data_IF_394638568315
#
_entry.id   IF_394638568315
#
_cell.length_a   1.000
_cell.length_b   1.000
_cell.length_c   1.000
_cell.angle_alpha   90.00
_cell.angle_beta   90.00
_cell.angle_gamma   90.00
#
_symmetry.space_group_name_H-M   'P 1'
#
loop_
_entity.id
_entity.type
_entity.pdbx_description
1 polymer ?
#
# COMPACT_ATOMS: atom_id res chain seq x y z
N UNK A 1 -16.76 -90.13 -22.06
CA UNK A 1 -18.42 -90.12 -23.02
C UNK A 1 -18.31 -89.38 -24.27
N UNK A 2 -19.20 -89.47 -24.88
CA UNK A 2 -19.77 -88.53 -26.53
C UNK A 2 -19.67 -87.20 -25.75
N UNK A 3 -19.76 -86.22 -26.27
CA UNK A 3 -19.38 -85.30 -27.66
C UNK A 3 -20.97 -84.88 -27.66
N UNK A 4 -20.89 -83.72 -28.67
CA UNK A 4 -20.75 -82.98 -29.97
C UNK A 4 -20.77 -81.09 -29.61
N UNK A 5 -20.09 -81.00 -30.60
CA UNK A 5 -20.78 -79.23 -31.55
C UNK A 5 -20.65 -78.02 -31.11
N UNK A 6 -20.04 -77.32 -31.84
CA UNK A 6 -20.41 -76.39 -33.09
C UNK A 6 -19.98 -75.00 -33.20
N UNK A 7 -19.31 -74.55 -34.21
CA UNK A 7 -18.92 -73.97 -35.01
C UNK A 7 -20.27 -72.34 -35.54
N UNK A 8 -20.16 -71.74 -36.38
CA UNK A 8 -19.08 -70.78 -37.62
C UNK A 8 -19.49 -69.79 -37.91
N UNK A 9 -18.90 -68.54 -38.78
CA UNK A 9 -18.06 -68.94 -40.00
C UNK A 9 -17.45 -66.62 -40.43
N UNK A 10 -17.41 -67.12 -41.42
CA UNK A 10 -16.88 -65.51 -42.34
C UNK A 10 -16.22 -64.18 -41.93
N UNK A 11 -14.83 -64.04 -42.53
CA UNK A 11 -14.70 -63.96 -43.95
C UNK A 11 -14.95 -63.16 -45.02
N UNK A 12 -14.09 -62.44 -46.13
CA UNK A 12 -13.09 -62.52 -47.01
C UNK A 12 -12.50 -61.16 -47.46
N UNK A 13 -11.26 -61.12 -47.50
CA UNK A 13 -10.94 -60.54 -48.32
C UNK A 13 -10.10 -58.84 -48.71
N UNK A 14 -9.19 -58.64 -49.36
CA UNK A 14 -8.64 -57.46 -50.12
C UNK A 14 -7.37 -57.04 -50.21
N UNK A 15 -6.62 -56.78 -51.41
CA UNK A 15 -5.35 -56.13 -51.62
C UNK A 15 -5.10 -55.65 -53.14
N UNK A 16 -4.87 -54.52 -52.80
CA UNK A 16 -4.24 -53.77 -54.62
C UNK A 16 -2.94 -52.81 -53.71
N UNK A 17 -2.40 -52.34 -55.27
CA UNK A 17 -0.87 -52.00 -55.02
C UNK A 17 -0.38 -51.06 -56.26
N UNK A 18 0.52 -50.12 -55.57
CA UNK A 18 1.82 -49.19 -56.78
C UNK A 18 1.23 -47.95 -56.72
N UNK A 19 2.33 -46.78 -57.09
CA UNK A 19 3.44 -47.19 -57.78
C UNK A 19 4.33 -46.14 -57.79
N UNK A 20 5.60 -45.73 -58.10
CA UNK A 20 6.63 -45.13 -58.01
C UNK A 20 6.13 -43.67 -58.26
N UNK A 21 7.09 -42.26 -58.01
CA UNK A 21 8.63 -42.00 -58.53
C UNK A 21 9.11 -40.60 -58.38
N UNK A 22 10.69 -40.89 -58.08
CA UNK A 22 11.36 -39.86 -58.45
C UNK A 22 11.44 -39.07 -56.78
N UNK A 23 12.86 -38.33 -56.96
CA UNK A 23 13.24 -36.72 -55.89
C UNK A 23 14.02 -36.14 -56.34
N UNK A 24 13.91 -35.13 -55.64
CA UNK A 24 15.00 -33.61 -55.69
C UNK A 24 14.75 -32.87 -55.17
N UNK A 25 15.59 -32.14 -54.10
CA UNK A 25 15.49 -30.73 -53.69
C UNK A 25 14.38 -29.58 -53.61
N UNK A 26 14.53 -28.79 -52.29
CA UNK A 26 14.24 -27.13 -52.22
C UNK A 26 12.80 -26.78 -52.70
N UNK A 27 12.66 -25.82 -52.04
CA UNK A 27 13.26 -24.68 -50.93
C UNK A 27 11.79 -24.33 -49.83
N UNK A 28 12.84 -24.34 -48.60
CA UNK A 28 12.45 -22.67 -47.64
C UNK A 28 9.87 -22.38 -47.67
N UNK A 29 9.89 -22.22 -46.59
CA UNK A 29 8.85 -21.56 -45.98
C UNK A 29 8.72 -21.06 -45.04
N UNK A 30 9.32 -19.79 -45.07
CA UNK A 30 9.49 -18.89 -43.57
C UNK A 30 8.57 -17.80 -43.31
N UNK A 31 7.38 -18.38 -42.89
CA UNK A 31 5.93 -17.56 -42.61
C UNK A 31 5.22 -18.32 -41.41
N UNK A 32 5.42 -18.16 -39.97
CA UNK A 32 4.10 -17.30 -39.07
C UNK A 32 4.81 -17.32 -37.77
N UNK A 33 5.93 -16.50 -37.98
CA UNK A 33 6.66 -15.46 -36.35
C UNK A 33 5.66 -14.42 -36.88
N UNK A 34 4.67 -14.06 -36.39
CA UNK A 34 4.09 -13.22 -36.30
C UNK A 34 4.04 -12.19 -35.64
N UNK A 35 4.79 -11.00 -36.53
CA UNK A 35 4.65 -9.23 -35.77
C UNK A 35 3.03 -8.92 -34.92
N UNK A 36 4.09 -10.06 -33.25
CA UNK A 36 3.68 -8.71 -31.96
C UNK A 36 5.03 -7.90 -31.82
N UNK A 37 4.94 -7.15 -32.32
CA UNK A 37 5.96 -6.06 -32.05
C UNK A 37 5.98 -5.74 -30.39
N UNK A 38 6.69 -5.43 -29.61
CA UNK A 38 6.64 -5.28 -28.17
C UNK A 38 6.55 -4.05 -28.38
N UNK A 39 5.46 -3.63 -28.31
CA UNK A 39 5.06 -1.88 -27.79
C UNK A 39 6.10 -1.49 -26.29
N UNK A 40 7.02 -1.65 -26.88
CA UNK A 40 7.99 -0.91 -25.41
C UNK A 40 7.68 0.31 -25.32
N UNK A 41 6.96 0.76 -24.66
CA UNK A 41 7.52 1.96 -24.29
C UNK A 41 8.71 2.30 -23.31
N UNK A 42 9.34 2.99 -23.26
CA UNK A 42 10.88 3.44 -22.91
C UNK A 42 10.86 3.73 -21.91
N UNK A 43 11.15 2.96 -20.58
CA UNK A 43 11.68 4.78 -19.40
C UNK A 43 12.68 5.13 -19.55
N UNK A 44 12.95 6.54 -20.23
CA UNK A 44 13.54 7.41 -20.34
C UNK A 44 14.49 8.20 -19.35
N UNK A 45 15.24 8.72 -19.43
CA UNK A 45 16.31 9.41 -18.95
C UNK A 45 15.67 10.72 -18.33
N UNK A 46 14.47 11.51 -18.78
CA UNK A 46 13.43 12.02 -18.34
C UNK A 46 12.34 11.81 -17.31
N UNK A 47 11.92 10.77 -17.83
CA UNK A 47 11.17 10.05 -16.86
C UNK A 47 11.40 9.36 -15.50
N UNK A 48 12.69 9.40 -15.46
CA UNK A 48 13.95 8.91 -14.54
C UNK A 48 14.06 10.57 -13.77
N UNK A 49 14.09 12.01 -14.38
CA UNK A 49 14.18 12.95 -13.30
C UNK A 49 12.64 13.08 -12.77
N UNK A 50 11.71 12.88 -14.26
CA UNK A 50 10.10 13.11 -13.31
C UNK A 50 9.82 12.11 -12.44
N UNK A 51 9.80 10.89 -12.01
CA UNK A 51 10.04 10.23 -10.98
C UNK A 51 10.56 10.60 -9.88
N UNK A 52 12.23 11.12 -9.89
CA UNK A 52 12.59 11.26 -8.80
C UNK A 52 11.69 12.58 -8.14
N UNK A 53 11.08 13.77 -8.73
CA UNK A 53 10.41 14.79 -9.12
C UNK A 53 8.83 14.26 -7.71
N UNK A 54 8.60 13.31 -8.36
CA UNK A 54 7.23 12.35 -7.54
C UNK A 54 7.87 11.40 -6.36
N UNK A 55 8.78 11.36 -6.23
CA UNK A 55 9.21 10.76 -5.02
C UNK A 55 9.91 11.94 -3.83
N UNK A 56 10.36 13.28 -4.65
CA UNK A 56 10.54 14.45 -3.85
C UNK A 56 9.09 15.16 -3.08
N UNK A 57 8.20 15.05 -3.72
CA UNK A 57 6.77 15.22 -3.54
C UNK A 57 6.28 14.20 -2.62
N UNK A 58 6.23 12.95 -2.30
CA UNK A 58 5.53 11.79 -1.62
C UNK A 58 6.25 12.31 -0.48
N UNK A 59 7.64 12.54 -0.29
CA UNK A 59 8.44 13.30 1.52
C UNK A 59 7.38 13.76 2.28
N UNK A 60 6.80 14.58 1.54
CA UNK A 60 6.11 15.46 2.51
C UNK A 60 4.86 14.87 3.16
N UNK A 61 4.29 13.21 3.07
CA UNK A 61 3.20 12.86 3.44
C UNK A 61 3.61 11.92 4.57
N UNK A 62 4.99 11.64 4.90
CA UNK A 62 5.73 11.27 5.78
C UNK A 62 5.42 11.64 7.30
N UNK A 63 5.07 10.54 7.98
CA UNK A 63 4.36 11.08 9.65
C UNK A 63 3.33 11.34 9.22
N UNK A 64 2.66 11.97 7.97
CA UNK A 64 1.19 12.20 8.24
C UNK A 64 -0.06 11.60 7.46
N UNK A 65 0.63 10.65 6.72
CA UNK A 65 -0.25 9.31 6.05
C UNK A 65 -0.73 8.29 6.59
N UNK A 66 -0.03 7.46 7.82
CA UNK A 66 -0.59 6.68 8.69
C UNK A 66 -2.01 6.66 8.56
N UNK A 67 -2.79 5.73 8.42
CA UNK A 67 -2.63 3.93 8.05
C UNK A 67 -1.88 3.98 6.55
N UNK A 68 -2.18 4.78 5.73
CA UNK A 68 -1.94 4.90 4.21
C UNK A 68 -0.28 5.24 4.23
N UNK A 69 -0.17 4.48 3.14
CA UNK A 69 1.24 4.93 2.62
C UNK A 69 1.56 6.68 2.03
N UNK A 70 2.83 7.33 1.97
CA UNK A 70 2.91 8.03 1.24
C UNK A 70 3.26 7.73 -0.15
N UNK A 71 2.71 9.27 -0.75
CA UNK A 71 2.48 8.57 -2.49
C UNK A 71 2.36 10.13 -3.13
N UNK A 72 3.42 10.71 -3.61
CA UNK A 72 3.97 11.43 -5.21
C UNK A 72 3.50 11.18 -6.27
N UNK A 73 2.69 12.28 -6.77
CA UNK A 73 2.51 12.28 -8.23
C UNK A 73 3.33 13.39 -8.72
N UNK A 74 3.02 13.82 -10.25
CA UNK A 74 3.54 14.75 -10.94
C UNK A 74 3.19 14.46 -12.67
N UNK A 75 2.74 15.46 -13.10
CA UNK A 75 1.91 15.47 -14.60
C UNK A 75 3.17 16.71 -15.18
N UNK A 76 2.76 15.99 -16.52
CA UNK A 76 4.23 16.57 -17.58
C UNK A 76 3.40 17.02 -18.68
N UNK A 77 3.88 18.02 -19.54
CA UNK A 77 3.05 18.25 -20.77
C UNK A 77 4.06 17.07 -21.86
N UNK A 78 3.48 17.35 -23.24
CA UNK A 78 4.58 17.17 -24.28
C UNK A 78 5.52 17.75 -24.50
N UNK A 79 5.62 18.96 -24.05
CA UNK A 79 6.88 19.83 -24.25
C UNK A 79 7.82 19.77 -23.35
N UNK A 80 7.83 19.03 -22.28
CA UNK A 80 8.44 18.43 -21.06
C UNK A 80 8.00 19.45 -19.83
N UNK A 81 7.23 20.18 -20.25
CA UNK A 81 6.68 21.34 -18.90
C UNK A 81 5.88 20.48 -17.72
N UNK A 82 6.58 20.64 -16.42
CA UNK A 82 5.95 20.17 -15.23
C UNK A 82 4.46 21.42 -15.34
N UNK A 83 3.17 20.62 -15.11
CA UNK A 83 1.73 21.25 -15.39
C UNK A 83 1.41 20.97 -14.07
N UNK A 84 1.49 20.00 -13.16
CA UNK A 84 1.70 19.77 -11.76
C UNK A 84 1.75 18.70 -10.75
N UNK A 85 1.98 19.23 -9.35
CA UNK A 85 2.63 18.00 -8.63
C UNK A 85 1.54 18.19 -7.19
N UNK A 86 1.77 17.08 -6.99
CA UNK A 86 0.67 16.18 -5.69
C UNK A 86 1.51 15.23 -4.72
N UNK A 87 0.62 15.37 -3.46
CA UNK A 87 1.21 13.84 -2.86
C UNK A 87 -0.04 13.96 -1.79
N UNK A 88 -0.01 12.84 -1.47
CA UNK A 88 -1.05 12.46 -0.37
C UNK A 88 -0.71 12.89 1.10
N UNK A 89 -1.45 13.76 1.64
CA UNK A 89 -1.26 14.93 2.55
C UNK A 89 -1.85 13.51 3.93
N UNK A 90 -3.04 13.36 4.32
CA UNK A 90 -3.60 12.41 5.14
C UNK A 90 -4.25 11.60 5.04
N UNK A 91 -4.34 10.71 5.77
CA UNK A 91 -5.70 9.33 5.06
C UNK A 91 -6.89 10.03 5.49
N UNK A 92 -7.82 9.40 4.71
CA UNK A 92 -8.92 10.11 4.54
C UNK A 92 -9.46 11.44 3.44
N UNK A 93 -8.54 11.60 3.22
CA UNK A 93 -8.08 13.12 2.19
C UNK A 93 -7.54 12.59 0.66
N UNK A 94 -7.87 13.12 -0.30
CA UNK A 94 -7.46 12.28 -1.64
C UNK A 94 -5.82 11.91 -1.98
N UNK A 95 -5.80 11.30 -3.05
CA UNK A 95 -4.60 10.80 -2.80
C UNK A 95 -3.39 11.89 -3.92
N UNK A 96 -2.14 11.68 -4.04
CA UNK A 96 -1.62 12.52 -4.57
C UNK A 96 -1.86 12.99 -6.02
N UNK A 97 -2.21 12.14 -6.98
CA UNK A 97 -2.93 12.21 -8.19
C UNK A 97 -4.07 13.21 -8.25
N UNK A 98 -4.83 13.08 -7.61
CA UNK A 98 -5.74 14.38 -7.65
C UNK A 98 -5.12 15.83 -6.88
N UNK A 99 -4.37 15.75 -5.78
CA UNK A 99 -3.65 17.53 -6.21
C UNK A 99 -2.83 17.73 -7.15
N UNK A 100 -2.09 16.44 -8.05
CA UNK A 100 -1.82 17.05 -8.93
C UNK A 100 -2.51 17.62 -9.78
N UNK A 101 -3.84 16.71 -10.38
CA UNK A 101 -4.67 16.91 -11.36
C UNK A 101 -5.15 18.56 -10.93
N UNK A 102 -5.35 19.05 -9.74
CA UNK A 102 -6.07 20.38 -9.32
C UNK A 102 -5.25 21.45 -9.61
N UNK A 103 -3.78 20.82 -9.68
CA UNK A 103 -2.85 22.32 -10.54
C UNK A 103 -2.65 22.11 -11.58
N UNK A 104 -2.46 20.86 -12.42
CA UNK A 104 -2.75 20.91 -13.81
C UNK A 104 -4.10 21.00 -14.81
N UNK A 105 -4.85 21.24 -13.93
CA UNK A 105 -6.18 22.25 -14.33
C UNK A 105 -6.80 23.25 -14.03
N UNK A 106 -5.94 23.87 -13.73
CA UNK A 106 -5.81 25.74 -13.15
C UNK A 106 -6.80 25.94 -11.72
N UNK A 107 -6.52 24.97 -10.85
CA UNK A 107 -7.76 24.99 -9.50
C UNK A 107 -7.24 25.89 -8.53
N UNK A 108 -5.53 25.67 -8.69
CA UNK A 108 -4.97 25.85 -7.28
C UNK A 108 -3.34 26.09 -8.28
N UNK A 109 -2.59 27.18 -7.67
CA UNK A 109 -1.42 27.57 -8.17
C UNK A 109 -0.22 26.31 -7.70
N UNK A 110 -0.47 26.09 -6.63
CA UNK A 110 0.50 24.59 -6.18
C UNK A 110 -0.39 23.36 -5.59
N UNK A 111 -0.07 22.43 -5.97
CA UNK A 111 -1.28 21.03 -5.75
C UNK A 111 0.06 20.78 -4.24
N UNK A 112 1.17 20.75 -4.62
CA UNK A 112 1.93 20.72 -3.51
C UNK A 112 1.84 21.65 -2.28
N UNK A 113 1.27 22.53 -2.07
CA UNK A 113 1.02 23.57 -1.40
C UNK A 113 -0.59 23.56 -0.71
N UNK A 114 -1.63 23.12 -1.67
CA UNK A 114 -3.23 23.02 -1.64
C UNK A 114 -2.98 21.24 -0.49
N UNK A 115 -2.17 20.68 -0.52
CA UNK A 115 -2.16 19.07 0.19
C UNK A 115 -1.44 19.70 1.76
N UNK A 116 -0.39 20.62 1.73
CA UNK A 116 0.18 20.98 2.90
C UNK A 116 -0.66 21.81 3.73
N UNK A 117 -1.78 22.31 3.32
CA UNK A 117 -3.00 23.25 3.93
C UNK A 117 -3.49 22.33 4.92
N UNK A 118 -4.45 21.32 4.04
CA UNK A 118 -4.80 19.93 4.84
C UNK A 118 -3.94 19.42 6.14
N UNK A 119 -2.81 19.64 5.63
CA UNK A 119 -2.09 19.05 7.17
C UNK A 119 -2.34 20.44 8.12
N UNK A 120 -1.80 21.56 7.92
CA UNK A 120 -1.68 22.97 8.51
C UNK A 120 -2.80 22.69 9.47
N UNK A 121 -4.13 22.61 8.95
CA UNK A 121 -5.46 22.83 9.80
C UNK A 121 -5.62 21.91 10.68
N UNK A 122 -4.86 20.95 10.71
CA UNK A 122 -5.65 19.91 11.63
C UNK A 122 -4.16 20.09 13.01
N UNK A 123 -3.55 21.21 13.00
CA UNK A 123 -2.48 21.54 14.21
C UNK A 123 -2.82 23.26 14.92
N UNK A 124 -3.87 23.74 14.32
CA UNK A 124 -4.12 25.37 14.84
C UNK A 124 -5.31 25.56 14.63
N UNK A 125 -5.62 26.32 15.80
CA UNK A 125 -7.33 26.65 15.89
C UNK A 125 -7.43 27.58 15.43
N UNK A 126 -8.63 27.30 14.04
CA UNK A 126 -9.72 28.30 13.66
C UNK A 126 -9.25 29.71 13.16
N UNK A 127 -8.77 30.49 13.51
CA UNK A 127 -9.42 32.02 13.49
C UNK A 127 -8.46 32.86 12.25
N UNK A 128 -7.43 31.87 11.62
CA UNK A 128 -7.30 32.51 10.17
C UNK A 128 -7.11 31.59 8.77
N UNK A 129 -8.33 31.81 8.16
CA UNK A 129 -8.87 30.75 7.17
C UNK A 129 -8.00 31.65 5.71
N UNK A 130 -6.97 31.45 5.45
CA UNK A 130 -6.35 31.42 3.99
C UNK A 130 -7.22 31.91 2.77
N UNK A 131 -7.40 32.35 1.33
CA UNK A 131 -8.14 31.93 0.31
C UNK A 131 -7.72 30.51 -0.20
N UNK A 132 -6.68 30.21 -0.58
CA UNK A 132 -5.85 29.01 -0.78
C UNK A 132 -6.73 28.00 0.28
N UNK A 133 -7.07 28.25 1.49
CA UNK A 133 -8.10 26.83 2.45
C UNK A 133 -9.03 27.03 1.89
N UNK A 134 -9.69 27.44 1.77
CA UNK A 134 -11.51 27.67 1.44
C UNK A 134 -11.69 27.35 0.16
N UNK A 135 -10.56 27.47 -0.91
CA UNK A 135 -10.27 26.79 -2.56
C UNK A 135 -10.76 25.36 -2.35
N UNK A 136 -9.51 25.06 -1.48
CA UNK A 136 -9.37 23.74 -1.31
C UNK A 136 -10.32 23.04 -0.76
N UNK A 137 -11.18 23.55 0.44
CA UNK A 137 -12.57 22.70 1.04
C UNK A 137 -13.03 22.81 0.11
N UNK A 138 -13.87 23.59 -0.92
CA UNK A 138 -14.90 23.56 -1.77
C UNK A 138 -14.19 22.33 -3.00
N UNK A 139 -13.20 22.17 -3.81
CA UNK A 139 -12.40 21.19 -4.36
C UNK A 139 -12.81 19.77 -3.40
N UNK A 140 -12.44 19.73 -2.37
CA UNK A 140 -12.33 18.63 -1.50
C UNK A 140 -14.02 17.91 -1.23
N UNK A 141 -15.14 18.94 -0.96
CA UNK A 141 -16.29 18.55 -1.02
C UNK A 141 -16.83 18.54 -2.54
N UNK A 142 -16.35 19.03 -3.21
CA UNK A 142 -16.69 18.45 -4.86
C UNK A 142 -16.34 17.07 -5.18
N UNK A 143 -15.16 17.00 -5.19
CA UNK A 143 -14.26 15.70 -5.31
C UNK A 143 -14.57 14.27 -4.69
N UNK A 144 -15.01 14.63 -3.42
CA UNK A 144 -16.13 13.83 -2.61
C UNK A 144 -17.21 13.05 -3.15
N UNK A 145 -17.93 14.04 -3.88
CA UNK A 145 -19.26 14.00 -4.46
C UNK A 145 -19.41 12.82 -5.73
N UNK A 146 -20.41 12.28 -5.70
CA UNK A 146 -20.81 11.09 -6.64
C UNK A 146 -19.89 11.12 -7.88
N UNK A 147 -20.12 12.51 -8.38
CA UNK A 147 -19.77 12.51 -9.77
C UNK A 147 -17.97 13.62 -9.61
N UNK A 148 -17.92 13.35 -8.44
CA UNK A 148 -16.61 14.79 -8.46
C UNK A 148 -15.73 15.16 -9.30
N UNK A 149 -14.99 13.37 -9.25
CA UNK A 149 -13.57 13.08 -10.29
C UNK A 149 -14.17 13.64 -11.43
N UNK A 150 -15.42 13.45 -12.39
CA UNK A 150 -15.69 14.07 -13.59
C UNK A 150 -16.20 15.51 -13.83
N UNK A 151 -16.97 15.70 -12.95
CA UNK A 151 -17.13 17.40 -12.78
C UNK A 151 -16.13 18.24 -12.66
N UNK A 152 -14.61 17.81 -12.01
CA UNK A 152 -13.59 18.74 -11.82
C UNK A 152 -12.87 18.41 -12.87
N UNK A 153 -12.42 17.21 -13.66
CA UNK A 153 -11.48 16.95 -14.51
C UNK A 153 -12.20 16.26 -15.58
N UNK A 154 -12.91 16.07 -16.30
CA UNK A 154 -13.44 15.47 -17.62
C UNK A 154 -12.89 15.96 -18.72
N UNK A 155 -12.26 15.70 -19.14
CA UNK A 155 -10.96 15.47 -20.14
C UNK A 155 -10.35 17.40 -20.68
N UNK A 156 -10.20 17.78 -19.45
CA UNK A 156 -9.50 19.23 -19.23
C UNK A 156 -8.06 18.90 -19.86
N UNK A 157 -7.38 17.72 -19.60
CA UNK A 157 -6.32 17.67 -20.40
C UNK A 157 -6.01 16.88 -21.67
N UNK A 158 -7.35 16.53 -22.19
CA UNK A 158 -7.97 15.51 -23.31
C UNK A 158 -6.79 16.36 -24.54
N UNK A 159 -6.60 17.73 -24.62
CA UNK A 159 -6.12 18.50 -26.00
C UNK A 159 -4.28 18.67 -25.86
N UNK A 160 -3.73 17.57 -24.43
CA UNK A 160 -2.35 18.18 -24.13
C UNK A 160 -1.57 16.55 -24.40
N UNK A 161 -0.60 16.07 -24.69
CA UNK A 161 -0.26 15.34 -24.58
C UNK A 161 0.31 15.32 -22.83
N UNK A 162 -0.11 14.27 -22.17
CA UNK A 162 0.13 14.54 -20.87
C UNK A 162 0.96 13.13 -20.43
N UNK A 163 1.92 13.21 -19.75
CA UNK A 163 2.01 12.19 -18.90
C UNK A 163 2.17 12.15 -17.47
N UNK A 164 1.87 11.09 -16.44
CA UNK A 164 1.59 10.82 -15.36
C UNK A 164 3.04 9.93 -14.89
N UNK A 165 3.70 10.66 -13.80
CA UNK A 165 4.58 10.27 -12.91
C UNK A 165 3.80 10.22 -11.56
N UNK A 166 3.53 8.77 -10.71
CA UNK A 166 3.61 8.14 -9.74
C UNK A 166 4.02 7.32 -8.98
N UNK A 167 4.81 7.40 -7.68
CA UNK A 167 5.66 6.70 -7.03
C UNK A 167 4.67 5.00 -6.70
N UNK A 168 3.44 5.09 -7.00
CA UNK A 168 2.39 3.71 -6.39
C UNK A 168 1.77 3.56 -7.13
N UNK A 169 1.01 2.52 -7.59
CA UNK A 169 -0.09 1.86 -8.61
C UNK A 169 -1.19 2.59 -7.92
N UNK A 170 -2.20 3.18 -8.66
CA UNK A 170 -2.89 4.61 -8.63
C UNK A 170 -4.11 3.45 -8.40
N UNK A 171 -5.06 3.60 -7.39
CA UNK A 171 -5.84 2.82 -6.71
C UNK A 171 -7.40 2.86 -8.06
N UNK A 172 -8.06 1.06 -7.84
CA UNK A 172 -8.80 1.12 -9.06
C UNK A 172 -9.84 0.26 -7.93
N UNK A 173 -10.08 0.81 -6.59
CA UNK A 173 -11.32 0.48 -6.17
C UNK A 173 -12.19 1.58 -5.38
N UNK A 174 -13.69 1.67 -5.59
CA UNK A 174 -14.10 3.43 -5.11
C UNK A 174 -13.82 2.83 -3.55
N UNK A 175 -13.67 4.00 -2.89
CA UNK A 175 -13.36 3.91 -1.34
C UNK A 175 -14.55 5.50 -0.90
N UNK A 176 -14.08 5.99 0.52
CA UNK A 176 -15.09 7.28 0.48
C UNK A 176 -14.51 8.80 -1.02
N UNK A 177 -14.11 8.05 -2.02
CA UNK A 177 -13.41 9.06 -3.10
C UNK A 177 -13.94 7.94 -4.51
N UNK A 178 -13.95 8.23 -5.96
CA UNK A 178 -13.56 7.69 -6.55
C UNK A 178 -11.91 7.33 -6.87
N UNK A 179 -11.74 5.43 -7.73
CA UNK A 179 -10.74 5.43 -8.12
C UNK A 179 -9.42 6.37 -8.90
N UNK A 180 -8.28 6.86 -8.10
CA UNK A 180 -6.95 7.38 -8.83
C UNK A 180 -6.73 7.22 -10.65
N UNK A 181 -7.02 5.93 -10.71
CA UNK A 181 -6.57 4.86 -12.13
C UNK A 181 -8.17 5.48 -12.91
N UNK A 182 -9.13 5.97 -12.53
CA UNK A 182 -10.67 6.36 -13.16
C UNK A 182 -10.30 7.87 -12.97
N UNK A 183 -9.63 8.37 -12.32
CA UNK A 183 -9.63 10.10 -12.13
C UNK A 183 -8.52 10.31 -13.53
N UNK A 184 -7.49 9.29 -13.91
CA UNK A 184 -6.39 10.15 -15.26
C UNK A 184 -7.36 10.02 -16.03
N UNK A 185 -8.43 8.80 -16.15
CA UNK A 185 -9.03 8.33 -17.70
C UNK A 185 -10.24 9.72 -17.73
N UNK A 186 -10.09 10.14 -16.21
CA UNK A 186 -11.62 11.41 -16.47
C UNK A 186 -10.72 12.30 -16.81
N UNK A 187 -9.92 12.99 -16.50
CA UNK A 187 -8.63 14.30 -16.87
C UNK A 187 -8.24 13.68 -18.25
N UNK A 188 -8.48 12.58 -19.11
CA UNK A 188 -7.29 12.45 -20.67
C UNK A 188 -5.78 12.28 -20.50
N UNK A 189 -5.43 11.96 -19.44
CA UNK A 189 -4.07 11.39 -19.33
C UNK A 189 -3.37 10.27 -20.53
N UNK A 190 -2.46 10.70 -21.07
CA UNK A 190 -1.87 9.75 -22.68
C UNK A 190 -1.06 8.86 -22.40
N UNK A 191 -0.24 8.75 -21.02
CA UNK A 191 0.76 7.82 -20.26
C UNK A 191 0.54 7.95 -19.07
N UNK A 192 1.00 6.82 -18.63
CA UNK A 192 1.37 6.71 -17.50
C UNK A 192 2.69 5.70 -16.57
N UNK A 193 3.51 6.61 -15.69
CA UNK A 193 4.22 6.01 -15.68
C UNK A 193 4.63 5.57 -14.31
N UNK A 194 4.27 4.51 -13.26
CA UNK A 194 4.49 3.92 -11.67
C UNK A 194 5.87 3.58 -11.12
N UNK A 195 6.40 4.23 -9.94
CA UNK A 195 7.60 3.79 -9.64
C UNK A 195 7.61 2.25 -9.25
N UNK A 196 6.28 1.94 -8.34
CA UNK A 196 5.97 0.86 -7.19
C UNK A 196 4.85 0.44 -7.78
N UNK A 197 4.45 -1.03 -7.71
CA UNK A 197 3.28 -1.93 -8.37
C UNK A 197 2.69 -2.32 -6.84
N UNK A 198 1.40 -1.70 -6.43
CA UNK A 198 0.56 -2.26 -5.07
C UNK A 198 0.19 -3.63 -4.55
N UNK A 199 1.05 -4.23 -3.74
CA UNK A 199 0.93 -5.57 -3.52
C UNK A 199 -0.30 -6.03 -2.79
N UNK A 200 -1.26 -5.10 -2.43
CA UNK A 200 -2.48 -4.97 -2.02
C UNK A 200 -3.35 -5.61 -2.98
N UNK A 201 -3.94 -7.20 -2.44
CA UNK A 201 -4.81 -7.95 -3.46
C UNK A 201 -5.61 -7.35 -3.98
N UNK A 202 -6.82 -6.11 -3.44
CA UNK A 202 -7.44 -5.15 -3.99
C UNK A 202 -7.03 -4.24 -4.85
N UNK A 203 -5.52 -4.05 -5.16
CA UNK A 203 -5.50 -3.13 -6.34
C UNK A 203 -4.26 -3.67 -7.02
N UNK A 204 -3.68 -4.75 -6.85
CA UNK A 204 -2.65 -5.20 -7.73
C UNK A 204 -3.08 -5.56 -9.00
N UNK A 205 -2.49 -4.97 -9.78
CA UNK A 205 -2.42 -4.49 -11.52
C UNK A 205 -4.13 -4.52 -12.07
N UNK A 206 -4.87 -4.19 -11.05
CA UNK A 206 -5.77 -3.36 -11.09
C UNK A 206 -6.18 -2.54 -11.70
N UNK A 207 -5.55 -1.07 -11.00
CA UNK A 207 -4.55 -0.01 -12.02
C UNK A 207 -4.38 0.24 -12.87
N UNK A 208 -3.12 -0.34 -13.28
CA UNK A 208 -2.87 -0.75 -14.54
C UNK A 208 -3.64 -1.43 -15.54
N UNK A 209 -4.66 -2.31 -15.09
CA UNK A 209 -5.98 -2.45 -15.91
C UNK A 209 -7.15 -1.34 -16.57
N UNK A 210 -7.22 -0.74 -15.33
CA UNK A 210 -8.03 0.41 -15.26
C UNK A 210 -7.29 1.39 -16.56
N UNK A 211 -6.06 1.74 -16.81
CA UNK A 211 -5.89 2.62 -17.46
C UNK A 211 -5.52 2.19 -19.32
N UNK A 212 -4.98 1.02 -18.94
CA UNK A 212 -5.15 0.04 -20.69
C UNK A 212 -6.31 -0.24 -21.01
N UNK A 213 -7.12 -1.06 -20.16
CA UNK A 213 -9.10 -0.60 -20.97
C UNK A 213 -9.21 0.55 -21.42
N UNK A 214 -8.78 1.40 -20.54
CA UNK A 214 -9.32 3.10 -21.54
C UNK A 214 -8.10 3.87 -22.82
N UNK A 215 -7.08 2.66 -23.34
CA UNK A 215 -6.36 2.94 -24.17
C UNK A 215 -5.20 3.55 -23.92
N UNK A 216 -4.48 4.10 -22.22
CA UNK A 216 -3.85 4.51 -22.03
C UNK A 216 -2.47 3.61 -21.19
N UNK A 217 -1.33 3.53 -22.07
CA UNK A 217 -0.13 2.95 -21.51
C UNK A 217 0.23 3.24 -20.68
N UNK A 218 0.75 1.85 -19.90
CA UNK A 218 1.47 1.72 -18.56
C UNK A 218 2.35 1.60 -18.82
N UNK A 219 4.09 1.86 -17.90
CA UNK A 219 4.81 1.77 -17.62
C UNK A 219 5.02 1.09 -15.85
N UNK A 220 5.93 0.64 -15.84
CA UNK A 220 6.73 0.34 -14.47
C UNK A 220 7.94 0.08 -14.23
N UNK A 221 8.45 1.24 -13.49
CA UNK A 221 10.21 1.20 -13.41
C UNK A 221 10.00 -0.62 -12.20
N UNK A 222 11.19 -0.76 -12.70
CA UNK A 222 11.87 -2.43 -12.08
C UNK A 222 13.29 -1.78 -11.25
N UNK A 223 13.05 -2.09 -9.96
CA UNK A 223 14.26 -1.97 -8.75
C UNK A 223 15.26 -2.98 -9.19
N UNK A 224 15.10 -3.76 -9.95
CA UNK A 224 16.35 -4.53 -10.35
C UNK A 224 17.61 -4.59 -11.14
N UNK A 225 18.50 -3.93 -10.99
CA UNK A 225 19.20 -3.38 -11.55
C UNK A 225 19.59 -4.46 -12.88
N UNK A 226 19.63 -5.58 -13.59
CA UNK A 226 19.96 -6.46 -14.12
C UNK A 226 18.90 -6.69 -15.04
N UNK A 227 17.43 -5.71 -15.01
CA UNK A 227 16.32 -6.04 -15.66
C UNK A 227 15.87 -4.39 -16.25
N UNK A 228 16.27 -3.65 -15.19
CA UNK A 228 16.25 -2.09 -15.54
C UNK A 228 16.92 -1.84 -16.85
N UNK A 229 15.76 -0.60 -17.29
CA UNK A 229 16.61 -0.22 -18.46
C UNK A 229 17.97 0.92 -17.87
N UNK A 230 17.48 1.33 -16.91
CA UNK A 230 19.02 2.27 -16.06
C UNK A 230 19.24 2.15 -14.74
N UNK A 231 20.45 2.59 -14.23
CA UNK A 231 20.76 2.59 -12.60
C UNK A 231 19.57 3.25 -12.19
N UNK A 232 19.31 4.32 -12.64
CA UNK A 232 18.31 5.94 -12.23
C UNK A 232 17.31 4.94 -12.10
N UNK A 233 16.60 4.27 -13.27
CA UNK A 233 15.40 3.48 -12.94
C UNK A 233 15.29 2.80 -11.94
N UNK A 234 16.39 1.73 -11.57
CA UNK A 234 16.33 1.15 -10.47
C UNK A 234 16.36 1.29 -9.47
N UNK A 235 17.35 2.69 -9.17
CA UNK A 235 17.26 3.50 -7.93
C UNK A 235 16.10 4.16 -7.37
N UNK A 236 15.06 4.52 -8.89
CA UNK A 236 13.79 5.03 -8.68
C UNK A 236 12.54 4.35 -8.21
N UNK A 237 12.88 3.15 -8.55
CA UNK A 237 11.81 2.22 -7.96
C UNK A 237 11.60 1.47 -6.79
N UNK A 238 13.21 1.56 -6.33
CA UNK A 238 13.54 1.08 -5.35
C UNK A 238 13.48 2.18 -4.32
N UNK A 239 13.39 3.37 -4.56
CA UNK A 239 13.11 4.70 -3.44
C UNK A 239 11.87 4.29 -3.16
N UNK A 240 11.24 4.44 -4.73
CA UNK A 240 9.18 3.98 -4.00
C UNK A 240 9.13 3.14 -3.14
N UNK A 241 9.35 1.71 -3.44
CA UNK A 241 9.59 0.78 -2.83
C UNK A 241 9.68 0.93 -1.31
N UNK A 242 10.85 1.70 -0.74
CA UNK A 242 11.16 2.03 0.18
C UNK A 242 10.34 2.80 1.25
N UNK A 243 9.94 3.52 0.54
CA UNK A 243 8.26 4.93 1.32
C UNK A 243 7.85 4.32 1.56
N UNK A 244 7.11 3.00 0.57
CA UNK A 244 5.81 2.27 0.73
C UNK A 244 6.20 1.07 1.53
N UNK A 245 7.56 1.34 2.40
CA UNK A 245 7.55 -0.74 2.82
C UNK A 245 6.74 -0.81 4.03
N UNK A 246 6.49 -0.09 4.95
CA UNK A 246 6.46 -0.30 6.11
C UNK A 246 4.34 -0.53 6.04
N UNK A 247 4.27 0.25 4.71
CA UNK A 247 2.74 0.30 4.15
C UNK A 247 2.55 -1.14 3.59
N UNK A 248 2.88 -1.64 2.69
CA UNK A 248 3.31 -2.75 2.64
C UNK A 248 3.32 -4.36 3.18
N UNK A 249 4.27 -3.98 4.29
CA UNK A 249 4.20 -4.99 5.18
C UNK A 249 2.94 -5.20 6.18
N UNK A 250 2.25 -4.10 6.58
CA UNK A 250 1.12 -4.00 7.37
C UNK A 250 -0.54 -4.41 6.65
N UNK A 251 -0.12 -4.52 4.63
CA UNK A 251 -1.44 -5.11 4.20
C UNK A 251 -0.69 -6.67 3.62
N UNK A 252 0.34 -6.38 3.69
CA UNK A 252 0.95 -8.47 3.10
C UNK A 252 -0.09 -9.51 3.59
N UNK A 253 -0.68 -10.29 2.59
CA UNK A 253 -0.84 -11.66 3.62
C UNK A 253 0.12 -12.07 4.30
N UNK A 254 -0.47 -12.81 5.80
CA UNK A 254 0.17 -13.27 6.92
C UNK A 254 0.94 -15.03 6.75
N UNK A 255 0.18 -15.62 5.48
CA UNK A 255 0.84 -16.27 4.71
C UNK A 255 0.41 -16.95 3.19
N UNK A 256 1.18 -17.77 2.98
CA UNK A 256 1.28 -17.87 1.46
C UNK A 256 -0.35 -19.16 1.12
N UNK A 257 -0.75 -19.33 2.41
CA UNK A 257 -1.73 -20.50 1.95
C UNK A 257 -3.61 -20.26 2.97
N UNK A 258 -3.55 -19.03 2.97
CA UNK A 258 -4.81 -18.34 3.86
C UNK A 258 -5.42 -17.59 3.97
N UNK A 259 -6.37 -17.49 3.00
CA UNK A 259 -7.44 -16.40 2.60
C UNK A 259 -7.96 -16.09 4.35
N UNK A 260 -8.23 -14.71 4.94
CA UNK A 260 -8.66 -14.00 5.34
C UNK A 260 -8.62 -14.40 7.04
N UNK A 261 -8.32 -15.79 7.55
CA UNK A 261 -8.64 -16.15 8.98
C UNK A 261 -7.30 -15.75 9.78
N UNK A 262 -6.52 -15.25 9.26
CA UNK A 262 -4.75 -14.56 10.42
C UNK A 262 -5.45 -13.23 10.76
N UNK A 263 -5.15 -13.11 12.27
CA UNK A 263 -5.30 -14.25 13.47
C UNK A 263 -6.98 -13.71 13.73
N UNK A 264 -7.39 -14.49 14.78
CA UNK A 264 -7.96 -14.27 15.70
C UNK A 264 -6.81 -14.14 17.12
N UNK A 265 -7.22 -12.77 17.97
CA UNK A 265 -5.81 -12.24 18.55
C UNK A 265 -5.73 -13.31 19.67
N UNK A 266 -6.67 -14.22 20.27
CA UNK A 266 -6.96 -15.22 21.42
C UNK A 266 -6.26 -16.42 20.95
N UNK A 267 -6.48 -16.89 19.87
CA UNK A 267 -6.15 -17.92 19.70
C UNK A 267 -4.85 -17.85 19.07
N UNK A 268 -3.91 -16.97 18.92
CA UNK A 268 -2.69 -16.97 18.65
C UNK A 268 -1.87 -16.59 20.03
N UNK A 269 -2.54 -15.21 20.26
CA UNK A 269 -1.64 -15.16 21.73
C UNK A 269 -1.87 -15.47 23.25
N UNK A 270 -2.09 -17.15 23.56
CA UNK A 270 -2.19 -18.01 24.83
C UNK A 270 -1.21 -17.05 25.95
N UNK A 271 -1.20 -17.62 27.06
CA UNK A 271 -1.05 -17.11 28.27
C UNK A 271 0.69 -17.37 28.52
N UNK A 272 1.05 -18.26 27.77
CA UNK A 272 2.75 -19.22 28.08
C UNK A 272 3.38 -17.94 26.98
N UNK A 273 2.73 -17.56 25.74
CA UNK A 273 3.42 -16.21 24.79
C UNK A 273 3.38 -15.20 26.02
N UNK A 274 2.13 -14.89 25.91
CA UNK A 274 2.28 -13.90 27.12
C UNK A 274 2.87 -13.69 28.35
N UNK A 275 3.60 -15.01 28.88
CA UNK A 275 4.41 -14.92 29.48
C UNK A 275 5.91 -14.98 28.80
N UNK A 276 6.51 -15.80 28.07
CA UNK A 276 8.00 -15.38 27.14
C UNK A 276 8.16 -14.57 27.26
N UNK A 277 6.91 -13.11 26.26
CA UNK A 277 7.51 -12.06 26.18
C UNK A 277 7.52 -10.97 27.23
N UNK A 278 6.57 -11.41 28.87
CA UNK A 278 7.33 -10.44 29.57
C UNK A 278 8.27 -10.80 29.98
N UNK A 279 9.04 -12.01 30.26
CA UNK A 279 10.69 -12.53 30.69
C UNK A 279 11.90 -11.72 29.40
N UNK A 280 11.10 -12.06 28.46
CA UNK A 280 12.16 -10.88 27.37
C UNK A 280 12.01 -9.34 27.57
N UNK A 281 10.57 -8.96 27.92
CA UNK A 281 10.28 -7.40 28.42
C UNK A 281 11.52 -7.29 29.29
N UNK A 282 11.46 -8.21 30.26
CA UNK A 282 12.05 -8.06 31.53
C UNK A 282 13.63 -7.89 31.30
N UNK A 283 14.27 -9.21 30.80
CA UNK A 283 15.65 -8.71 30.13
C UNK A 283 16.22 -7.87 29.31
N UNK A 284 15.71 -7.07 28.73
CA UNK A 284 15.57 -6.19 28.00
C UNK A 284 15.29 -4.74 28.51
N UNK A 285 15.05 -4.54 29.70
CA UNK A 285 15.00 -3.82 30.51
C UNK A 285 15.97 -3.25 31.84
N UNK A 286 15.99 -4.58 31.63
CA UNK A 286 17.54 -4.81 32.58
C UNK A 286 19.07 -4.31 31.77
N UNK A 287 19.00 -4.84 30.54
CA UNK A 287 20.27 -4.50 29.64
C UNK A 287 20.11 -2.65 29.21
N UNK A 288 19.13 -2.46 28.95
CA UNK A 288 18.41 -1.29 28.65
C UNK A 288 18.10 -1.03 27.28
N UNK A 289 18.09 -2.09 26.54
CA UNK A 289 17.89 -2.34 25.06
C UNK A 289 16.41 -2.35 24.65
N UNK A 290 15.71 -2.22 25.65
CA UNK A 290 13.97 -1.92 25.73
C UNK A 290 13.57 -0.83 25.22
N UNK A 291 13.06 -0.93 23.59
CA UNK A 291 12.38 0.23 23.07
C UNK A 291 11.16 0.53 23.77
N UNK A 292 11.39 2.12 24.62
CA UNK A 292 9.67 2.44 25.13
C UNK A 292 9.49 4.06 24.59
N UNK A 293 8.28 4.04 24.01
CA UNK A 293 7.66 5.46 23.60
C UNK A 293 7.05 5.76 24.74
N UNK A 294 6.87 7.34 24.91
CA UNK A 294 6.01 7.86 25.69
C UNK A 294 5.44 8.63 24.81
N UNK A 295 3.66 8.64 25.66
CA UNK A 295 2.44 9.58 25.01
C UNK A 295 3.41 11.19 24.08
N UNK A 296 2.90 11.68 23.37
CA UNK A 296 3.61 12.71 23.07
C UNK A 296 2.30 13.67 23.96
N UNK A 297 3.53 14.85 24.61
CA UNK A 297 3.28 15.49 25.13
C UNK A 297 1.69 16.50 24.61
N UNK A 298 2.38 16.98 23.27
CA UNK A 298 0.60 17.26 22.88
C UNK A 298 -0.12 16.36 22.06
N UNK A 299 -0.32 15.33 22.73
CA UNK A 299 -1.44 14.10 22.17
C UNK A 299 -2.81 14.59 22.84
N UNK A 300 -3.60 14.39 22.48
CA UNK A 300 -5.03 14.25 23.00
C UNK A 300 -4.79 13.94 24.49
N UNK A 301 -5.59 14.33 25.50
CA UNK A 301 -5.78 13.78 27.15
C UNK A 301 -7.26 13.55 27.43
N UNK A 302 -7.53 12.55 28.07
CA UNK A 302 -8.82 12.04 28.88
C UNK A 302 -8.72 12.17 30.00
N UNK A 303 -9.22 13.56 30.64
CA UNK A 303 -9.46 13.63 32.03
C UNK A 303 -10.90 12.93 32.14
N UNK A 304 -10.87 12.21 33.20
CA UNK A 304 -12.10 11.28 33.60
C UNK A 304 -12.10 11.05 35.12
N UNK A 305 -12.01 12.23 35.72
CA UNK A 305 -11.87 12.30 37.37
C UNK A 305 -13.49 12.08 37.58
N UNK A 306 -14.20 12.85 37.17
CA UNK A 306 -15.97 12.01 37.24
C UNK A 306 -16.04 10.40 36.95
N UNK A 307 -17.13 10.03 38.05
CA UNK A 307 -17.52 8.41 37.51
C UNK A 307 -18.66 8.00 36.62
N UNK A 308 -18.84 9.68 35.63
CA UNK A 308 -20.16 8.99 34.76
C UNK A 308 -19.46 9.20 33.73
N UNK A 309 -18.04 9.68 33.41
CA UNK A 309 -17.39 9.71 31.67
C UNK A 309 -17.17 7.95 31.67
N UNK A 310 -17.96 8.05 30.81
CA UNK A 310 -17.81 6.92 29.59
C UNK A 310 -15.79 6.71 29.23
N UNK A 311 -15.32 5.79 29.91
CA UNK A 311 -13.82 6.04 29.55
C UNK A 311 -13.50 4.65 28.32
N UNK A 312 -14.64 4.45 27.48
CA UNK A 312 -14.49 3.47 26.49
C UNK A 312 -14.93 4.28 25.43
N UNK A 313 -15.75 4.99 25.85
CA UNK A 313 -16.52 5.90 24.52
C UNK A 313 -15.10 7.17 24.15
N UNK A 314 -14.68 7.39 25.62
CA UNK A 314 -13.85 8.98 25.49
C UNK A 314 -12.50 8.59 24.93
N UNK A 315 -12.19 7.29 25.00
CA UNK A 315 -10.60 6.76 24.50
C UNK A 315 -11.13 6.23 22.77
N UNK A 316 -11.92 5.44 22.63
CA UNK A 316 -11.95 5.96 21.12
C UNK A 316 -12.63 6.54 20.64
N UNK A 317 -12.76 7.72 20.69
CA UNK A 317 -13.10 9.14 20.28
C UNK A 317 -11.80 9.74 20.21
N UNK A 318 -10.77 9.35 21.29
CA UNK A 318 -9.24 9.83 21.00
C UNK A 318 -8.79 10.37 20.00
N UNK A 319 -8.21 11.13 19.49
CA UNK A 319 -7.22 11.69 18.26
C UNK A 319 -5.86 10.98 18.71
N UNK A 320 -5.30 10.12 18.00
CA UNK A 320 -3.76 9.63 18.30
C UNK A 320 -3.25 10.46 16.88
N UNK A 321 -2.05 11.11 17.43
CA UNK A 321 -1.17 11.73 16.07
C UNK A 321 -0.06 10.61 14.97
N UNK A 322 -0.71 10.71 14.09
CA UNK A 322 -0.60 9.93 12.77
C UNK A 322 1.30 9.63 12.46
N UNK A 323 2.39 10.58 13.37
CA UNK A 323 3.32 10.31 13.32
C UNK A 323 3.82 9.54 14.73
N UNK A 324 3.28 9.74 15.58
CA UNK A 324 3.43 9.09 16.45
C UNK A 324 3.13 7.35 16.58
N UNK A 325 2.10 7.50 16.03
CA UNK A 325 1.72 5.88 15.98
C UNK A 325 2.64 4.89 14.55
N UNK A 326 3.14 5.91 12.99
CA UNK A 326 4.07 5.32 12.17
C UNK A 326 5.31 5.20 12.61
N UNK A 327 5.82 6.33 14.06
CA UNK A 327 7.34 5.86 14.21
C UNK A 327 7.28 4.47 15.32
N UNK A 328 5.57 4.60 16.34
CA UNK A 328 5.31 3.13 16.74
C UNK A 328 5.05 1.76 16.46
N UNK A 329 4.99 2.10 14.82
CA UNK A 329 4.55 0.80 13.68
C UNK A 329 5.90 0.40 13.57
N UNK A 330 6.69 1.03 12.89
CA UNK A 330 8.12 1.19 12.42
C UNK A 330 9.05 0.28 13.66
N UNK A 331 8.84 0.99 14.74
CA UNK A 331 9.20 0.35 15.70
C UNK A 331 8.77 -1.34 15.71
N UNK A 332 7.55 -1.61 15.62
CA UNK A 332 7.03 -2.86 15.78
C UNK A 332 8.04 -3.69 14.82
N UNK A 333 8.53 -2.93 13.64
CA UNK A 333 8.62 -4.00 12.65
C UNK A 333 10.19 -4.49 12.94
N UNK A 334 10.94 -3.36 13.74
CA UNK A 334 11.94 -3.52 13.81
C UNK A 334 12.99 -4.32 15.11
N UNK A 335 11.99 -4.34 16.32
CA UNK A 335 12.12 -4.72 17.71
C UNK A 335 10.97 -6.27 18.16
N UNK A 336 10.03 -6.04 17.65
CA UNK A 336 8.88 -6.97 17.30
C UNK A 336 8.00 -6.86 18.80
N UNK A 337 8.89 -6.27 19.72
CA UNK A 337 8.54 -5.67 20.81
C UNK A 337 8.92 -4.65 21.86
N UNK A 338 7.88 -3.72 21.85
CA UNK A 338 7.93 -2.28 22.84
C UNK A 338 6.81 -1.85 23.76
N UNK A 339 7.46 -0.68 24.72
CA UNK A 339 6.89 -0.34 26.02
C UNK A 339 6.04 0.69 25.20
N UNK A 340 4.51 0.96 25.64
CA UNK A 340 3.81 2.43 25.32
C UNK A 340 3.53 2.85 26.21
N UNK A 341 4.04 3.84 27.27
CA UNK A 341 3.88 4.99 28.26
C UNK A 341 2.75 5.64 27.97
N UNK A 342 1.57 5.38 28.21
CA UNK A 342 0.31 6.22 28.38
C UNK A 342 0.17 7.05 29.92
N UNK A 343 0.90 7.48 30.49
CA UNK A 343 0.60 8.34 31.61
C UNK A 343 0.00 9.74 31.10
N UNK A 344 0.49 10.32 30.30
CA UNK A 344 0.28 11.54 29.88
C UNK A 344 -0.95 11.94 29.03
N UNK A 345 -1.54 10.09 28.35
CA UNK A 345 -2.94 10.45 27.83
C UNK A 345 -4.09 10.26 28.54
N UNK A 346 -4.35 9.52 29.46
CA UNK A 346 -5.49 8.88 30.54
C UNK A 346 -5.30 8.85 32.10
N UNK A 347 -6.20 9.43 32.69
CA UNK A 347 -5.15 9.28 34.18
C UNK A 347 -6.06 8.22 35.08
N UNK A 348 -6.59 7.70 34.36
CA UNK A 348 -7.25 6.06 34.72
C UNK A 348 -6.64 4.54 34.23
N UNK A 349 -6.37 3.67 35.58
CA UNK A 349 -5.38 2.31 34.68
C UNK A 349 -6.24 1.99 33.83
N UNK A 350 -8.03 2.01 33.76
CA UNK A 350 -8.21 1.13 32.99
C UNK A 350 -8.63 1.68 31.37
N UNK A 351 -8.34 2.94 31.18
CA UNK A 351 -8.33 4.10 30.13
C UNK A 351 -7.17 3.48 29.38
N UNK A 352 -5.71 3.30 30.27
CA UNK A 352 -4.08 2.84 29.48
C UNK A 352 -4.54 1.43 29.08
N UNK A 353 -4.99 0.45 29.50
CA UNK A 353 -5.62 -0.38 29.28
C UNK A 353 -6.34 -0.34 27.64
N UNK A 354 -7.77 0.35 27.78
CA UNK A 354 -8.63 0.28 26.73
C UNK A 354 -7.77 1.19 25.49
N UNK A 355 -6.87 1.95 25.78
CA UNK A 355 -5.99 2.52 24.90
C UNK A 355 -4.97 1.90 24.42
N UNK A 356 -4.37 1.12 24.77
CA UNK A 356 -3.29 -0.05 24.95
C UNK A 356 -3.85 -1.03 23.18
N UNK A 357 -5.08 -1.32 24.16
CA UNK A 357 -5.76 -2.33 23.31
C UNK A 357 -6.25 -2.11 21.91
N UNK A 358 -6.78 -0.58 22.19
CA UNK A 358 -6.78 -0.11 20.63
C UNK A 358 -5.91 0.29 19.90
N UNK A 359 -4.97 0.53 20.37
CA UNK A 359 -3.38 0.87 19.30
C UNK A 359 -2.89 -0.52 19.02
N UNK A 360 -2.67 -1.09 19.73
CA UNK A 360 -2.66 -2.88 19.45
C UNK A 360 -3.10 -3.27 18.30
N UNK A 361 -4.91 -3.14 18.14
CA UNK A 361 -5.42 -3.48 16.75
C UNK A 361 -5.50 -2.60 16.28
N UNK A 362 -5.04 -1.02 15.92
CA UNK A 362 -4.67 -0.29 14.86
C UNK A 362 -3.69 -0.72 14.30
N UNK A 363 -2.71 -1.13 14.53
CA UNK A 363 -1.53 -1.71 14.48
C UNK A 363 -1.44 -3.15 13.79
N UNK A 364 -2.37 -3.88 13.93
CA UNK A 364 -2.48 -5.31 13.99
C UNK A 364 -1.12 -6.20 14.58
N UNK A 365 -1.18 -5.64 15.88
CA UNK A 365 -0.72 -6.15 16.80
C UNK A 365 -1.21 -6.78 18.36
N UNK A 366 -0.58 -6.98 19.30
CA UNK A 366 -0.93 -8.11 20.60
C UNK A 366 -0.24 -7.46 21.32
N UNK A 367 -1.49 -7.03 22.54
CA UNK A 367 -1.09 -6.97 24.11
C UNK A 367 -0.91 -7.84 25.31
N UNK A 368 0.67 -7.94 25.64
CA UNK A 368 1.77 -8.60 26.06
C UNK A 368 1.27 -8.37 27.65
N UNK A 369 0.71 -7.09 27.45
CA UNK A 369 0.70 -6.76 29.15
C UNK A 369 -0.07 -5.85 29.11
N UNK A 370 -0.63 -5.23 30.27
CA UNK A 370 -0.55 -3.43 30.87
C UNK A 370 -0.33 -3.40 31.78
N UNK A 371 0.72 -2.77 32.46
CA UNK A 371 0.83 -2.74 33.93
C UNK A 371 0.46 -0.88 34.37
N UNK A 372 -0.32 -0.72 35.37
CA UNK A 372 -0.50 0.75 35.52
C UNK A 372 -0.62 1.67 34.19
N UNK A 373 0.14 2.14 33.36
CA UNK A 373 0.10 3.06 32.87
C UNK A 373 0.64 2.61 31.21
N UNK A 374 1.12 1.49 31.39
CA UNK A 374 2.31 1.07 30.49
C UNK A 374 1.60 -0.35 29.70
N UNK A 375 1.62 -0.14 28.28
CA UNK A 375 1.27 -1.25 27.87
C UNK A 375 2.91 -2.13 27.25
N UNK A 376 3.10 -3.55 26.65
CA UNK A 376 4.16 -3.73 26.37
C UNK A 376 2.98 -4.76 25.14
N UNK A 377 3.42 -4.07 23.95
CA UNK A 377 2.80 -4.69 22.53
C UNK A 377 4.12 -5.72 21.71
N UNK A 378 3.71 -6.56 21.56
CA UNK A 378 4.33 -7.60 20.38
C UNK A 378 3.11 -7.37 19.22
N UNK A 379 4.68 -7.81 18.32
CA UNK A 379 3.94 -8.21 16.86
C UNK A 379 4.93 -8.85 16.12
N UNK A 380 4.90 -10.37 15.67
CA UNK A 380 6.09 -11.00 14.60
C UNK A 380 6.71 -9.92 13.96
N UNK A 381 7.89 -10.21 13.55
CA UNK A 381 8.51 -10.07 12.31
C UNK A 381 7.68 -11.24 11.15
N UNK A 382 9.38 -11.09 10.09
CA UNK A 382 9.05 -11.90 8.85
C UNK A 382 10.26 -11.96 8.36
N UNK A 383 11.23 -13.18 8.50
CA UNK A 383 10.82 -14.47 10.15
C UNK A 383 10.81 -13.48 10.99
N UNK A 384 10.52 -14.33 12.03
CA UNK A 384 10.11 -13.65 13.53
C UNK A 384 11.89 -14.39 13.89
N UNK A 385 11.50 -12.86 15.13
CA UNK A 385 12.66 -12.63 15.85
C UNK A 385 12.91 -13.33 16.95
N UNK A 386 12.06 -13.24 17.81
CA UNK A 386 12.09 -13.86 19.17
C UNK A 386 10.71 -15.08 18.81
N UNK A 387 11.50 -16.46 19.22
CA UNK A 387 11.35 -17.75 19.36
C UNK A 387 9.90 -17.51 20.88
N UNK A 388 9.18 -17.65 20.13
CA UNK A 388 7.65 -17.84 21.35
C UNK A 388 7.46 -19.63 22.12
N UNK A 389 8.26 -20.45 21.25
CA UNK A 389 7.98 -21.79 21.64
C UNK A 389 8.68 -22.20 22.92
N UNK A 390 8.22 -23.01 23.94
CA UNK A 390 8.83 -23.60 25.17
C UNK A 390 10.24 -23.76 24.48
N UNK A 391 11.21 -23.60 24.92
CA UNK A 391 12.40 -24.54 25.08
C UNK A 391 12.38 -25.63 26.10
N UNK A 392 12.01 -26.72 24.86
CA UNK A 392 12.13 -27.93 25.79
C UNK A 392 13.64 -28.53 26.69
N UNK A 393 13.24 -28.20 28.21
CA UNK A 393 14.57 -28.50 28.65
C UNK A 393 15.03 -29.73 28.98
N UNK A 394 16.10 -29.78 27.95
CA UNK A 394 16.76 -31.50 28.42
C UNK A 394 16.32 -31.90 29.53
N UNK A 395 15.75 -33.31 29.73
CA UNK A 395 15.42 -33.56 30.97
C UNK A 395 17.03 -35.40 30.48
N UNK A 396 17.86 -34.32 30.94
CA UNK A 396 18.90 -35.45 31.48
C UNK A 396 18.21 -36.37 32.88
N UNK A 397 18.54 -37.64 32.65
CA UNK A 397 17.68 -38.26 33.20
C UNK A 397 18.77 -39.30 34.11
#
# INVERSE_FOLDING_TARGET
MKSIHHHKHFIESGFISRKTHTALNAPTTRLHQSLVEEKASVISDADNIYMRKAIEAASNGLGNTFPNPAVGCVLVSGDDEIIGVGFHPKAGYPHAEVFALFEACGYVDSGVDAAKSVVKFTKNSINERDEVMETVDDLLETYSSENGAQTLFENRLAEKDVTAYVTLEPCCHFGKTPPCAYTFVQAGVKRVVVGFRDPNPKVDGGGFKVLEDNGIPVDLMIANERKARSKAEAKNAQDCANIVSSFVKRIAPRTESEGADILDYDSYMNGAKRSILRSVAGRRKNDNSMVEFAWPSSGAFVDAKDANVDLEEAVANMSIDHSWMEAVDNALWSHELILLRLTNAVQKKKGAKILGERIAKELNAHVAQVVGHTALLYRPARPPVLSLEPVEEDVET
#
